data_IF_283388599255
#
_entry.id   IF_283388599255
#
_cell.length_a   1.000
_cell.length_b   1.000
_cell.length_c   1.000
_cell.angle_alpha   90.00
_cell.angle_beta   90.00
_cell.angle_gamma   90.00
#
_symmetry.space_group_name_H-M   'P 1'
#
loop_
_entity.id
_entity.type
_entity.pdbx_description
1 polymer ?
#
# COMPACT_ATOMS: atom_id res chain seq x y z
N UNK A 1 -7.93 17.88 -60.52
CA UNK A 1 -8.16 18.36 -58.64
C UNK A 1 -8.38 17.16 -57.79
N UNK A 2 -7.16 16.35 -57.59
CA UNK A 2 -6.84 15.19 -56.82
C UNK A 2 -7.06 15.30 -55.70
N UNK A 3 -8.24 14.93 -55.11
CA UNK A 3 -8.37 14.94 -53.14
C UNK A 3 -7.25 14.15 -52.37
N UNK A 4 -6.31 14.32 -51.56
CA UNK A 4 -5.47 13.46 -50.94
C UNK A 4 -6.54 12.95 -49.38
N UNK A 5 -6.48 11.49 -49.62
CA UNK A 5 -7.41 11.45 -48.31
C UNK A 5 -6.74 10.72 -47.25
N UNK A 6 -6.22 11.90 -45.99
CA UNK A 6 -5.19 10.94 -45.10
C UNK A 6 -6.28 10.67 -44.38
N UNK A 7 -5.43 8.92 -44.52
CA UNK A 7 -5.90 8.14 -43.12
C UNK A 7 -6.02 8.48 -42.06
N UNK A 8 -6.01 8.42 -40.74
CA UNK A 8 -5.59 8.72 -39.58
C UNK A 8 -5.51 7.33 -38.55
N UNK A 9 -4.28 6.53 -38.89
CA UNK A 9 -4.20 5.85 -37.88
C UNK A 9 -4.10 6.10 -36.96
N UNK A 10 -5.58 5.61 -36.42
CA UNK A 10 -5.48 5.47 -34.42
C UNK A 10 -4.57 4.08 -33.77
N UNK A 11 -3.49 4.65 -33.19
CA UNK A 11 -2.73 4.12 -32.43
C UNK A 11 -3.28 3.57 -31.32
N UNK A 12 -4.29 2.57 -30.97
CA UNK A 12 -4.91 2.15 -29.72
C UNK A 12 -4.47 1.41 -29.48
N UNK A 13 -3.46 2.00 -28.28
CA UNK A 13 -2.87 0.93 -27.53
C UNK A 13 -3.16 0.14 -26.63
N UNK A 14 -3.12 -0.93 -26.90
CA UNK A 14 -4.08 -2.38 -26.32
C UNK A 14 -3.99 -2.12 -25.08
N UNK A 15 -5.05 -1.45 -24.00
CA UNK A 15 -5.17 -1.34 -22.81
C UNK A 15 -5.43 -2.83 -22.07
N UNK A 16 -4.56 -3.22 -21.47
CA UNK A 16 -5.19 -4.54 -20.99
C UNK A 16 -5.61 -4.32 -19.67
N UNK A 17 -7.30 -4.54 -19.73
CA UNK A 17 -8.42 -4.15 -19.02
C UNK A 17 -8.00 -5.62 -18.36
N UNK A 18 -6.94 -5.62 -17.24
CA UNK A 18 -6.69 -6.84 -15.75
C UNK A 18 -7.87 -6.84 -15.47
N UNK A 19 -8.56 -8.05 -15.01
CA UNK A 19 -9.57 -8.16 -13.95
C UNK A 19 -9.34 -7.57 -12.84
N UNK A 20 -9.85 -6.63 -12.10
CA UNK A 20 -9.67 -5.90 -10.88
C UNK A 20 -11.07 -6.28 -10.37
N UNK A 21 -11.02 -7.03 -8.69
CA UNK A 21 -12.34 -7.36 -8.45
C UNK A 21 -13.05 -6.62 -8.06
N UNK A 22 -14.86 -6.66 -8.24
CA UNK A 22 -15.59 -5.62 -8.38
C UNK A 22 -15.16 -4.85 -6.43
N UNK A 23 -14.71 -5.31 -5.63
CA UNK A 23 -14.46 -4.41 -4.49
C UNK A 23 -13.26 -3.16 -4.76
N UNK A 24 -12.60 -3.17 -6.03
CA UNK A 24 -11.54 -2.22 -6.15
C UNK A 24 -11.66 -1.64 -7.39
N UNK A 25 -12.59 -2.03 -7.63
CA UNK A 25 -13.10 -0.73 -9.18
C UNK A 25 -13.68 0.44 -8.68
N UNK A 26 -13.90 0.60 -7.69
CA UNK A 26 -14.23 2.10 -7.00
C UNK A 26 -13.54 2.52 -6.07
N UNK A 27 -13.21 4.05 -5.81
CA UNK A 27 -12.48 4.83 -5.16
C UNK A 27 -13.17 5.25 -4.04
N UNK A 28 -14.22 5.35 -3.91
CA UNK A 28 -15.08 5.65 -3.31
C UNK A 28 -15.53 4.60 -1.82
N UNK A 29 -15.18 5.44 -0.89
CA UNK A 29 -15.14 4.81 0.20
C UNK A 29 -15.91 3.44 1.13
N UNK A 30 -16.05 2.37 1.26
CA UNK A 30 -17.41 1.79 1.16
C UNK A 30 -17.57 1.53 3.13
N UNK A 31 -18.81 1.53 3.74
CA UNK A 31 -19.42 1.54 4.70
C UNK A 31 -19.57 0.53 5.01
N UNK A 32 -18.30 -0.13 6.16
CA UNK A 32 -18.81 -1.68 6.57
C UNK A 32 -18.84 -1.60 8.04
N UNK A 33 -19.49 -2.16 8.79
CA UNK A 33 -19.46 -3.20 10.09
C UNK A 33 -18.58 -4.28 10.63
N UNK A 34 -18.28 -4.07 11.80
CA UNK A 34 -17.85 -5.59 12.47
C UNK A 34 -17.84 -5.38 13.68
N UNK A 35 -18.66 -6.28 14.16
CA UNK A 35 -18.03 -6.53 15.70
C UNK A 35 -17.76 -7.97 16.54
N UNK A 36 -16.82 -7.72 17.28
CA UNK A 36 -16.05 -8.93 17.71
C UNK A 36 -15.34 -8.05 18.88
N UNK A 37 -14.40 -9.10 19.71
CA UNK A 37 -13.81 -8.50 20.70
C UNK A 37 -12.44 -7.79 20.63
N UNK A 38 -11.75 -6.80 20.35
CA UNK A 38 -10.41 -7.20 20.01
C UNK A 38 -9.39 -7.32 20.92
N UNK A 39 -9.98 -7.94 22.43
CA UNK A 39 -8.98 -7.88 23.23
C UNK A 39 -9.03 -9.66 23.18
N UNK A 40 -10.18 -10.30 22.55
CA UNK A 40 -9.79 -11.86 22.68
C UNK A 40 -9.12 -11.85 20.99
N UNK A 41 -9.40 -10.73 20.36
CA UNK A 41 -8.67 -11.04 18.55
C UNK A 41 -7.20 -10.87 18.84
N UNK A 42 -6.95 -9.69 19.92
CA UNK A 42 -5.03 -9.99 20.28
C UNK A 42 -4.26 -10.99 21.51
N UNK A 43 -5.36 -11.82 22.07
CA UNK A 43 -4.82 -12.79 22.68
C UNK A 43 -4.49 -13.86 21.90
N UNK A 44 -4.48 -14.28 20.60
CA UNK A 44 -4.33 -15.27 19.79
C UNK A 44 -3.67 -14.61 19.00
N UNK A 45 -2.04 -15.24 19.60
CA UNK A 45 -0.54 -15.08 18.21
C UNK A 45 -0.58 -16.05 17.18
N UNK A 46 -1.33 -16.75 17.21
CA UNK A 46 -1.30 -18.18 16.07
C UNK A 46 -1.87 -17.51 14.73
N UNK A 47 -1.03 -17.26 13.92
CA UNK A 47 -1.14 -16.57 12.99
C UNK A 47 -2.52 -17.96 11.46
N UNK A 48 -2.94 -19.23 12.14
CA UNK A 48 -3.54 -19.65 10.91
C UNK A 48 -4.55 -20.03 11.95
N UNK A 49 -4.95 -19.32 13.03
CA UNK A 49 -6.33 -19.27 14.13
C UNK A 49 -6.90 -17.78 13.36
N UNK A 50 -8.44 -18.20 12.98
CA UNK A 50 -9.24 -17.09 13.02
C UNK A 50 -10.54 -17.40 13.58
N UNK A 51 -10.87 -16.10 14.36
CA UNK A 51 -12.34 -16.09 14.53
C UNK A 51 -13.34 -15.84 13.86
N UNK A 52 -14.74 -17.11 13.85
CA UNK A 52 -15.75 -16.42 12.35
C UNK A 52 -16.36 -15.41 13.25
N UNK A 53 -17.01 -14.34 12.40
CA UNK A 53 -17.83 -12.94 12.44
C UNK A 53 -18.20 -12.83 11.03
N UNK A 54 -19.18 -11.73 10.92
CA UNK A 54 -19.87 -11.78 10.22
C UNK A 54 -19.79 -10.01 9.71
N UNK A 55 -19.18 -9.61 8.00
CA UNK A 55 -19.20 -8.14 7.90
C UNK A 55 -20.16 -7.93 7.38
N UNK A 56 -20.88 -7.25 7.89
CA UNK A 56 -21.94 -5.68 7.26
C UNK A 56 -21.45 -4.77 5.95
N UNK A 57 -21.86 -4.72 5.02
CA UNK A 57 -21.52 -3.44 4.17
C UNK A 57 -23.07 -3.26 3.81
N UNK A 58 -22.14 -1.43 3.51
CA UNK A 58 -23.62 -0.68 2.59
C UNK A 58 -23.46 -1.39 1.23
N UNK A 59 -24.96 -1.45 0.74
CA UNK A 59 -25.22 -2.04 -0.86
C UNK A 59 -24.78 -0.29 -1.86
N UNK A 60 -25.26 -1.11 -3.02
CA UNK A 60 -25.36 0.75 -3.98
C UNK A 60 -26.31 0.97 -3.72
N UNK A 61 -27.72 0.30 -3.31
CA UNK A 61 -29.10 1.38 -2.94
C UNK A 61 -29.03 1.29 -1.72
N UNK A 62 -27.70 1.53 -1.05
CA UNK A 62 -28.22 2.08 0.49
C UNK A 62 -28.53 1.80 1.85
N UNK A 63 -28.86 0.00 1.12
CA UNK A 63 -29.24 -1.36 2.51
C UNK A 63 -28.21 -1.68 2.73
N UNK A 64 -28.26 -2.43 3.87
CA UNK A 64 -27.54 -3.11 4.62
C UNK A 64 -27.11 -4.92 4.12
N UNK A 65 -26.80 -5.09 3.69
CA UNK A 65 -26.20 -6.67 3.56
C UNK A 65 -24.99 -7.46 4.36
N UNK A 66 -24.77 -8.48 4.21
CA UNK A 66 -23.76 -9.40 4.87
C UNK A 66 -23.13 -10.36 4.24
N UNK A 67 -21.43 -10.70 4.59
CA UNK A 67 -20.79 -11.52 4.28
C UNK A 67 -20.10 -12.35 5.91
N UNK A 68 -20.16 -13.24 5.66
CA UNK A 68 -19.98 -14.75 6.72
C UNK A 68 -18.42 -14.71 6.46
N UNK A 69 -17.32 -14.15 7.40
CA UNK A 69 -16.31 -14.15 7.23
C UNK A 69 -15.25 -14.47 8.56
N UNK A 70 -14.05 -14.97 8.49
CA UNK A 70 -13.29 -15.15 9.39
C UNK A 70 -11.98 -14.17 9.95
N UNK A 71 -12.02 -13.49 10.83
CA UNK A 71 -10.81 -12.86 11.29
C UNK A 71 -10.33 -13.05 12.12
N UNK A 72 -8.56 -12.29 11.81
CA UNK A 72 -7.62 -12.48 12.70
C UNK A 72 -6.95 -11.51 12.97
N UNK A 73 -6.37 -11.08 13.91
CA UNK A 73 -5.32 -9.48 13.58
C UNK A 73 -4.06 -9.88 13.09
N UNK A 74 -3.63 -9.26 12.63
CA UNK A 74 -2.10 -9.14 12.58
C UNK A 74 -1.02 -7.98 12.50
N UNK A 75 0.52 -8.45 12.51
CA UNK A 75 1.68 -6.97 12.75
C UNK A 75 1.57 -7.87 13.89
N UNK A 76 3.11 -7.86 14.11
CA UNK A 76 3.40 -8.09 15.56
C UNK A 76 3.40 -6.51 16.13
N UNK A 77 4.34 -5.65 15.82
CA UNK A 77 4.30 -4.35 16.30
C UNK A 77 3.21 -3.79 16.82
N UNK A 78 2.13 -3.58 16.02
CA UNK A 78 0.80 -2.89 16.33
C UNK A 78 -0.36 -3.94 16.90
N UNK A 79 -0.19 -5.24 17.47
CA UNK A 79 -0.67 -6.15 18.25
C UNK A 79 -0.32 -5.72 19.19
N UNK A 80 1.35 -5.65 19.61
CA UNK A 80 1.35 -5.28 21.14
C UNK A 80 1.45 -3.58 21.30
N UNK A 81 1.57 -2.21 20.35
CA UNK A 81 1.48 -1.00 20.76
C UNK A 81 0.17 -0.39 20.63
N UNK A 82 -0.54 -0.85 19.51
CA UNK A 82 -1.78 -0.37 18.94
C UNK A 82 -3.03 -0.97 20.43
N UNK A 83 -3.81 0.20 20.47
CA UNK A 83 -5.40 -0.72 20.86
C UNK A 83 -6.16 -1.10 19.69
N UNK A 84 -5.82 -0.96 18.33
CA UNK A 84 -6.46 -2.25 17.23
C UNK A 84 -5.23 -2.29 16.22
N UNK A 85 -5.58 -3.46 16.38
CA UNK A 85 -4.13 -4.20 15.66
C UNK A 85 -5.01 -4.63 13.81
N UNK A 86 -3.98 -4.29 12.55
CA UNK A 86 -4.98 -4.60 11.59
C UNK A 86 -5.16 -5.83 11.75
N UNK A 87 -6.23 -6.23 10.76
CA UNK A 87 -6.87 -7.33 10.23
C UNK A 87 -6.54 -8.19 9.61
N UNK A 88 -6.42 -9.58 9.24
CA UNK A 88 -6.74 -10.72 8.46
C UNK A 88 -7.97 -10.78 7.75
N UNK A 89 -8.77 -10.52 6.94
CA UNK A 89 -10.38 -10.68 6.58
C UNK A 89 -10.49 -11.99 5.72
N UNK A 90 -10.72 -13.19 6.16
CA UNK A 90 -10.83 -14.15 5.31
C UNK A 90 -12.33 -14.49 4.80
N UNK A 91 -12.31 -14.96 3.75
CA UNK A 91 -13.65 -15.09 3.20
C UNK A 91 -13.92 -16.46 2.54
N UNK A 92 -14.71 -17.44 2.66
CA UNK A 92 -14.46 -18.95 2.20
C UNK A 92 -15.10 -18.51 0.91
N UNK A 93 -14.49 -19.27 0.20
CA UNK A 93 -14.81 -19.69 -1.47
C UNK A 93 -16.96 -20.06 -1.42
N UNK A 94 -16.97 -19.42 -2.44
CA UNK A 94 -18.38 -19.06 -2.67
C UNK A 94 -18.98 -17.89 -1.53
N UNK A 95 -18.84 -17.76 -0.83
CA UNK A 95 -19.54 -16.35 0.04
C UNK A 95 -19.33 -15.34 -0.36
N UNK A 96 -18.03 -15.13 -0.99
CA UNK A 96 -18.32 -13.47 -1.69
C UNK A 96 -19.11 -13.28 -3.01
N UNK A 97 -19.12 -14.33 -3.37
CA UNK A 97 -19.50 -14.36 -5.04
C UNK A 97 -20.41 -13.15 -5.49
N UNK A 98 -21.45 -13.12 -4.76
CA UNK A 98 -22.30 -11.84 -4.93
C UNK A 98 -22.82 -10.81 -4.04
N UNK A 99 -21.30 -10.68 -3.43
CA UNK A 99 -21.22 -9.18 -3.22
C UNK A 99 -20.04 -8.88 -3.38
N UNK A 100 -19.57 -7.34 -2.97
CA UNK A 100 -18.36 -6.36 -3.46
C UNK A 100 -17.17 -7.19 -3.40
N UNK A 101 -17.19 -8.72 -2.49
CA UNK A 101 -16.40 -8.92 -2.31
C UNK A 101 -15.78 -10.30 -3.00
N UNK A 102 -16.54 -10.26 -3.89
CA UNK A 102 -16.63 -11.56 -5.04
C UNK A 102 -15.03 -11.46 -5.84
N UNK A 103 -14.43 -12.76 -5.23
CA UNK A 103 -12.95 -13.30 -5.83
C UNK A 103 -11.90 -12.83 -5.43
N UNK A 104 -12.40 -12.03 -3.55
CA UNK A 104 -11.32 -11.92 -2.84
C UNK A 104 -11.46 -12.92 -1.86
N UNK A 105 -10.53 -13.61 -1.06
CA UNK A 105 -10.11 -14.30 -0.33
C UNK A 105 -9.60 -14.25 1.30
N UNK A 106 -8.83 -13.39 1.42
CA UNK A 106 -7.47 -13.19 1.87
C UNK A 106 -7.47 -11.95 2.12
N UNK A 107 -8.37 -11.13 2.16
CA UNK A 107 -7.72 -9.21 2.16
C UNK A 107 -7.50 -9.00 3.66
N UNK A 108 -6.52 -7.72 3.47
CA UNK A 108 -5.82 -6.96 4.49
C UNK A 108 -7.19 -6.05 4.73
N UNK A 109 -7.30 -5.84 6.05
CA UNK A 109 -7.84 -4.36 6.59
C UNK A 109 -7.12 -3.59 7.43
N UNK A 110 -6.20 -2.34 7.35
CA UNK A 110 -5.86 -1.60 7.75
C UNK A 110 -6.33 -0.74 8.48
N UNK A 111 -6.57 -0.41 9.54
CA UNK A 111 -7.47 0.25 10.85
C UNK A 111 -6.29 1.35 11.53
N UNK A 112 -6.72 2.18 11.99
CA UNK A 112 -6.28 3.17 12.68
C UNK A 112 -5.34 2.53 13.93
N UNK A 113 -4.51 2.88 14.67
CA UNK A 113 -3.52 2.25 15.63
C UNK A 113 -4.49 3.03 17.09
N UNK A 114 -5.18 3.98 16.78
CA UNK A 114 -6.12 4.36 17.96
C UNK A 114 -7.20 5.10 17.53
N UNK A 115 -8.21 5.40 18.49
CA UNK A 115 -9.89 6.01 17.66
C UNK A 115 -9.11 7.64 17.62
N UNK A 116 -9.76 8.13 16.79
CA UNK A 116 -9.93 9.78 16.53
C UNK A 116 -9.23 10.20 15.19
N UNK A 117 -9.79 11.48 15.23
CA UNK A 117 -9.11 11.97 13.97
C UNK A 117 -7.96 12.06 13.03
N UNK A 118 -7.35 12.45 14.20
CA UNK A 118 -5.68 12.52 14.12
C UNK A 118 -5.58 10.76 13.13
N UNK A 119 -6.03 9.87 13.98
CA UNK A 119 -5.08 8.33 13.36
C UNK A 119 -6.10 7.87 12.32
N UNK A 120 -7.27 8.46 12.17
CA UNK A 120 -8.08 8.14 11.20
C UNK A 120 -7.24 9.10 9.84
N UNK A 121 -6.65 10.18 9.92
CA UNK A 121 -5.88 10.99 9.16
C UNK A 121 -4.86 10.18 8.50
N UNK A 122 -3.94 9.11 9.43
CA UNK A 122 -3.04 8.55 9.41
C UNK A 122 -3.44 7.49 8.28
N UNK A 123 -4.19 7.00 7.88
CA UNK A 123 -5.21 5.61 7.28
C UNK A 123 -5.05 6.27 6.28
N UNK A 124 -5.21 7.75 5.82
CA UNK A 124 -5.71 8.51 4.34
C UNK A 124 -4.37 8.53 3.97
N UNK A 125 -3.44 8.93 4.52
CA UNK A 125 -1.96 9.66 4.38
C UNK A 125 -0.96 8.46 3.72
N UNK A 126 -1.78 7.07 4.51
CA UNK A 126 -0.86 5.80 3.85
C UNK A 126 -1.46 5.53 2.98
N UNK A 127 -3.40 5.22 2.69
CA UNK A 127 -4.04 5.29 1.27
C UNK A 127 -3.11 6.20 0.42
N UNK A 128 -3.05 7.57 0.49
CA UNK A 128 -1.88 8.44 -0.35
C UNK A 128 -0.72 7.82 -1.13
N UNK A 129 -0.07 7.40 0.07
CA UNK A 129 0.97 6.15 -0.29
C UNK A 129 1.18 4.94 -1.37
N UNK A 130 0.01 4.66 -1.07
CA UNK A 130 -0.46 3.52 -1.93
C UNK A 130 -0.97 4.09 -3.67
N UNK A 131 -1.59 5.15 -3.65
CA UNK A 131 -2.03 5.46 -4.57
C UNK A 131 -0.85 6.72 -5.66
N UNK A 132 0.29 7.04 -4.97
CA UNK A 132 1.66 7.73 -5.27
C UNK A 132 2.63 6.21 -5.76
N UNK A 133 2.42 4.73 -5.14
CA UNK A 133 2.84 3.95 -5.68
C UNK A 133 2.33 3.50 -6.70
N UNK A 134 0.94 3.46 -6.94
CA UNK A 134 0.02 2.74 -8.11
C UNK A 134 0.69 3.57 -9.50
N UNK A 135 1.52 4.61 -9.59
CA UNK A 135 1.92 5.41 -10.95
C UNK A 135 3.04 5.57 -11.26
N UNK A 136 4.43 5.16 -10.12
CA UNK A 136 5.70 4.88 -10.34
C UNK A 136 6.14 2.99 -10.78
N UNK A 137 4.96 2.24 -10.74
CA UNK A 137 5.14 0.70 -11.29
C UNK A 137 3.53 0.16 -11.28
N UNK A 138 4.15 -0.67 -12.63
CA UNK A 138 2.71 -1.50 -12.45
C UNK A 138 2.34 -2.42 -11.63
N UNK A 139 3.26 -2.62 -10.62
CA UNK A 139 3.61 -3.75 -9.56
C UNK A 139 3.02 -3.28 -8.30
N UNK A 140 1.49 -3.23 -8.19
CA UNK A 140 1.36 -2.50 -6.93
C UNK A 140 0.01 -3.27 -6.26
N UNK A 141 -0.51 -3.04 -5.23
CA UNK A 141 -1.81 -3.38 -4.65
C UNK A 141 -2.92 -2.37 -5.09
N UNK A 142 -3.77 -3.15 -5.28
CA UNK A 142 -4.92 -2.21 -5.45
C UNK A 142 -5.40 -2.03 -4.22
N UNK A 143 -5.85 -0.89 -3.68
CA UNK A 143 -6.79 -0.37 -2.02
C UNK A 143 -7.72 0.65 -2.39
N UNK A 144 -8.89 0.56 -1.37
CA UNK A 144 -10.35 0.98 -1.64
C UNK A 144 -10.41 1.33 0.45
N UNK A 145 -10.32 2.72 0.88
CA UNK A 145 -10.83 3.39 2.12
C UNK A 145 -12.30 2.25 2.22
N UNK A 146 -12.61 2.26 3.40
CA UNK A 146 -13.53 2.29 4.43
C UNK A 146 -13.85 2.94 5.54
N UNK A 147 -15.38 3.34 5.54
CA UNK A 147 -16.04 3.82 6.69
C UNK A 147 -16.29 2.17 7.91
N UNK A 148 -15.77 2.66 8.66
CA UNK A 148 -15.77 1.03 9.78
C UNK A 148 -16.22 1.32 11.29
N UNK A 149 -17.48 1.21 11.31
CA UNK A 149 -18.19 1.25 12.47
C UNK A 149 -18.08 -0.55 13.28
N UNK A 150 -16.82 -0.38 14.36
CA UNK A 150 -16.61 -1.40 14.99
C UNK A 150 -17.64 -1.26 16.22
N UNK A 151 -18.15 -2.76 16.80
CA UNK A 151 -18.34 -2.54 17.73
C UNK A 151 -17.63 -3.75 18.66
N UNK A 152 -17.11 -3.14 19.73
CA UNK A 152 -15.83 -3.91 20.69
C UNK A 152 -16.47 -4.57 21.94
N UNK A 153 -16.43 -6.05 21.60
CA UNK A 153 -17.26 -6.52 23.07
C UNK A 153 -18.75 -6.76 22.37
N UNK A 154 -19.49 -7.25 23.63
CA UNK A 154 -20.64 -7.86 23.55
C UNK A 154 -21.80 -7.02 24.79
N UNK A 155 -23.24 -6.77 24.43
CA UNK A 155 -23.93 -6.25 26.35
C UNK A 155 -23.70 -4.68 26.01
N UNK A 156 -23.56 -4.24 27.85
CA UNK A 156 -23.85 -3.51 27.89
C UNK A 156 -22.73 -2.52 28.00
N UNK A 157 -21.15 -2.93 28.08
CA UNK A 157 -20.31 -2.81 27.68
C UNK A 157 -19.55 -2.75 26.44
N UNK A 158 -20.12 -2.65 25.74
CA UNK A 158 -19.68 -2.85 24.10
C UNK A 158 -19.57 -1.11 24.30
N UNK A 159 -18.42 -1.27 23.69
CA UNK A 159 -17.60 0.29 22.48
C UNK A 159 -18.14 0.54 21.45
N UNK A 160 -18.54 1.28 21.29
CA UNK A 160 -18.66 1.50 19.42
C UNK A 160 -17.77 2.92 18.81
N UNK A 161 -16.85 2.71 17.68
CA UNK A 161 -15.77 3.07 17.13
C UNK A 161 -16.32 3.14 15.82
N UNK A 162 -16.19 4.74 15.70
CA UNK A 162 -15.74 5.15 13.92
C UNK A 162 -14.78 5.27 13.34
N UNK A 163 -13.94 4.23 12.42
CA UNK A 163 -12.42 4.27 12.12
C UNK A 163 -12.68 4.20 10.52
N UNK A 164 -11.89 5.11 10.29
CA UNK A 164 -11.14 5.01 8.60
C UNK A 164 -10.42 3.54 8.71
N UNK A 165 -11.15 3.08 7.74
CA UNK A 165 -9.97 1.79 7.49
C UNK A 165 -8.97 1.65 5.90
N UNK A 166 -8.51 0.46 5.50
CA UNK A 166 -7.93 0.40 4.28
C UNK A 166 -8.05 -0.98 3.81
N UNK A 167 -8.86 -1.87 3.02
CA UNK A 167 -8.64 -2.80 2.48
C UNK A 167 -7.34 -2.73 1.21
N UNK A 168 -6.53 -3.41 1.48
CA UNK A 168 -5.88 -4.11 0.54
C UNK A 168 -6.04 -5.55 -0.06
N UNK A 169 -5.55 -5.70 -1.28
CA UNK A 169 -6.01 -6.35 -2.35
C UNK A 169 -5.22 -7.79 -1.85
N UNK A 170 -6.08 -9.02 -2.18
CA UNK A 170 -5.35 -10.08 -2.53
C UNK A 170 -3.95 -10.31 -2.88
N UNK A 171 -3.39 -11.36 -2.38
CA UNK A 171 -1.56 -11.75 -2.84
C UNK A 171 -1.94 -12.39 -3.81
N UNK A 172 -3.15 -13.16 -3.92
CA UNK A 172 -3.25 -14.63 -5.12
C UNK A 172 -3.58 -13.70 -6.14
N UNK A 173 -4.53 -12.78 -6.21
CA UNK A 173 -5.07 -11.89 -7.22
C UNK A 173 -4.06 -10.60 -7.74
N UNK A 174 -3.10 -10.06 -7.13
CA UNK A 174 -1.89 -9.45 -7.19
C UNK A 174 -1.10 -10.81 -8.40
N UNK A 175 -1.05 -12.18 -7.76
CA UNK A 175 -0.03 -13.08 -8.28
C UNK A 175 -0.67 -13.59 -10.06
N UNK A 176 -2.32 -13.06 -9.73
CA UNK A 176 -3.16 -13.39 -11.11
C UNK A 176 -2.67 -12.52 -12.31
N UNK A 177 -3.18 -11.27 -11.56
CA UNK A 177 -2.95 -10.02 -12.47
C UNK A 177 -1.36 -9.86 -13.08
N UNK A 178 -0.24 -9.52 -12.18
CA UNK A 178 0.86 -10.59 -12.89
C UNK A 178 1.07 -11.82 -13.54
N UNK A 179 0.52 -12.26 -13.87
CA UNK A 179 0.42 -13.87 -14.28
C UNK A 179 2.12 -14.52 -13.82
N UNK A 180 2.01 -14.19 -12.42
CA UNK A 180 3.30 -14.83 -11.87
C UNK A 180 2.61 -15.73 -10.51
N UNK A 181 3.44 -15.81 -9.53
CA UNK A 181 3.28 -16.98 -8.65
C UNK A 181 3.34 -16.24 -7.04
N UNK A 182 3.48 -15.99 -6.13
CA UNK A 182 4.18 -16.25 -4.70
C UNK A 182 5.57 -16.82 -4.70
N UNK A 183 6.42 -15.74 -4.29
CA UNK A 183 7.83 -16.76 -4.04
C UNK A 183 8.00 -17.08 -2.98
N UNK A 184 8.27 -18.62 -2.48
CA UNK A 184 8.22 -18.72 -1.20
C UNK A 184 8.92 -18.20 -0.40
N UNK A 185 10.62 -18.23 -1.03
CA UNK A 185 11.63 -18.72 -0.09
C UNK A 185 11.59 -16.93 0.78
N UNK A 186 12.17 -16.97 1.72
CA UNK A 186 12.08 -15.94 3.06
C UNK A 186 13.25 -14.93 2.61
N UNK A 187 14.24 -15.74 1.91
CA UNK A 187 15.40 -14.59 1.47
C UNK A 187 15.82 -14.60 -0.22
N UNK A 188 15.69 -13.89 -0.39
CA UNK A 188 16.36 -13.60 -1.70
C UNK A 188 17.35 -12.76 -2.13
N UNK A 189 18.10 -13.45 -3.20
CA UNK A 189 19.79 -13.06 -3.88
C UNK A 189 19.45 -11.68 -4.36
N UNK A 190 19.70 -9.83 -3.43
CA UNK A 190 19.42 -8.81 -4.29
C UNK A 190 19.89 -9.18 -5.82
N UNK A 191 20.92 -9.27 -6.44
CA UNK A 191 20.75 -9.77 -8.05
C UNK A 191 19.79 -10.75 -8.42
N UNK A 192 19.02 -11.72 -7.73
CA UNK A 192 18.10 -12.26 -8.35
C UNK A 192 16.60 -10.93 -8.62
N UNK A 193 16.78 -10.13 -7.90
CA UNK A 193 15.04 -9.30 -7.81
C UNK A 193 15.58 -8.79 -9.34
N UNK A 194 14.20 -8.27 -10.14
CA UNK A 194 13.69 -7.41 -11.44
C UNK A 194 14.58 -6.21 -11.36
N UNK A 195 15.42 -5.69 -12.41
CA UNK A 195 16.20 -4.40 -11.92
C UNK A 195 15.54 -3.51 -11.83
N UNK A 196 14.55 -3.40 -13.21
CA UNK A 196 13.65 -1.92 -13.06
C UNK A 196 12.54 -2.28 -12.28
N UNK A 197 12.22 -3.35 -11.18
CA UNK A 197 10.97 -3.49 -10.96
C UNK A 197 11.58 -3.08 -9.58
N UNK A 198 12.93 -3.46 -9.27
CA UNK A 198 13.72 -2.89 -7.86
C UNK A 198 13.88 -1.51 -7.75
N UNK A 199 14.92 -1.10 -8.90
CA UNK A 199 15.43 0.26 -8.84
C UNK A 199 14.20 1.29 -8.48
N UNK A 200 12.84 1.26 -9.38
CA UNK A 200 11.85 2.31 -9.04
C UNK A 200 11.20 2.24 -7.56
N UNK A 201 11.21 0.16 -7.07
CA UNK A 201 10.60 0.34 -5.99
C UNK A 201 11.53 1.33 -4.72
N UNK A 202 12.89 0.85 -4.97
CA UNK A 202 13.49 1.84 -4.01
C UNK A 202 13.81 2.84 -4.27
N UNK A 203 13.53 3.92 -4.79
CA UNK A 203 13.25 4.93 -5.22
C UNK A 203 12.19 5.32 -4.31
N UNK A 204 11.12 4.81 -4.79
CA UNK A 204 9.42 5.12 -4.26
C UNK A 204 10.06 5.22 -2.48
N UNK A 205 10.50 4.13 -2.35
CA UNK A 205 10.56 4.16 -0.63
C UNK A 205 11.35 5.04 -0.14
N UNK A 206 12.25 5.21 -0.73
CA UNK A 206 13.29 6.75 -0.57
C UNK A 206 12.35 8.01 -0.55
N UNK A 207 12.01 8.09 -1.65
CA UNK A 207 10.51 9.24 -1.97
C UNK A 207 9.69 9.70 -0.14
N UNK A 208 9.27 8.72 0.19
CA UNK A 208 8.43 8.57 1.11
C UNK A 208 8.91 8.66 2.25
N UNK A 209 10.14 8.07 2.11
CA UNK A 209 11.14 7.60 3.65
C UNK A 209 10.51 6.98 4.56
N UNK A 210 10.96 5.57 4.14
CA UNK A 210 10.65 4.66 4.47
C UNK A 210 11.82 3.64 4.63
N UNK A 211 11.72 3.28 5.78
CA UNK A 211 12.92 1.99 6.27
C UNK A 211 12.61 0.63 6.52
N UNK A 212 11.30 0.89 7.12
CA UNK A 212 10.69 -0.88 7.60
C UNK A 212 10.27 -1.66 6.51
N UNK A 213 11.09 -1.60 5.69
CA UNK A 213 11.29 -2.94 3.82
C UNK A 213 12.14 -3.55 4.01
N UNK A 214 12.46 -4.37 3.40
CA UNK A 214 13.70 -5.53 3.15
C UNK A 214 13.04 -6.92 1.81
N UNK A 215 13.03 -6.17 0.65
CA UNK A 215 13.35 -7.11 -0.58
C UNK A 215 13.80 -8.94 -0.09
N UNK A 216 15.05 -8.38 0.51
CA UNK A 216 16.16 -9.73 0.53
C UNK A 216 15.51 -10.84 1.78
N UNK A 217 14.07 -9.88 2.68
CA UNK A 217 13.92 -10.86 3.55
C UNK A 217 12.65 -10.81 3.64
N UNK A 218 11.73 -10.58 2.41
CA UNK A 218 10.43 -10.54 2.34
C UNK A 218 9.83 -9.98 3.99
N UNK A 219 10.05 -8.55 4.07
CA UNK A 219 9.31 -7.53 5.19
C UNK A 219 9.09 -7.10 4.54
N UNK A 220 7.90 -6.62 4.82
CA UNK A 220 6.90 -5.37 4.26
C UNK A 220 6.84 -5.75 2.33
N UNK A 221 7.04 -6.97 1.77
CA UNK A 221 7.42 -7.45 0.53
C UNK A 221 6.63 -8.36 0.33
N UNK A 222 5.59 -8.27 -0.86
CA UNK A 222 5.40 -9.68 -1.38
C UNK A 222 6.19 -10.18 -2.81
N UNK A 223 7.32 -11.14 -3.09
CA UNK A 223 8.22 -11.31 -3.81
C UNK A 223 7.36 -11.83 -4.82
N UNK A 224 7.15 -11.49 -5.77
CA UNK A 224 5.91 -12.43 -6.96
C UNK A 224 7.19 -13.09 -8.32
N UNK A 225 7.25 -14.28 -8.27
CA UNK A 225 8.06 -14.36 -9.55
C UNK A 225 7.43 -15.44 -10.97
N UNK A 226 7.80 -14.14 -11.66
CA UNK A 226 7.40 -14.69 -13.49
C UNK A 226 8.79 -15.02 -14.10
N UNK A 227 8.21 -15.75 -15.22
CA UNK A 227 9.44 -15.64 -16.33
C UNK A 227 10.75 -15.66 -15.66
N UNK A 228 10.77 -16.63 -14.71
CA UNK A 228 12.40 -16.54 -13.74
C UNK A 228 12.63 -15.01 -13.55
N UNK A 229 12.10 -13.86 -13.47
CA UNK A 229 11.98 -12.77 -12.65
C UNK A 229 11.36 -13.04 -11.42
N UNK A 230 12.02 -12.26 -10.12
CA UNK A 230 11.82 -12.14 -9.11
C UNK A 230 10.80 -10.42 -8.91
N UNK A 231 9.78 -10.52 -9.15
CA UNK A 231 9.07 -8.81 -8.57
C UNK A 231 8.55 -8.64 -7.18
N UNK A 232 9.52 -7.80 -6.91
CA UNK A 232 9.17 -6.93 -5.43
C UNK A 232 8.10 -6.34 -5.35
N UNK A 233 7.35 -6.20 -4.54
CA UNK A 233 5.76 -5.46 -4.36
C UNK A 233 6.04 -5.15 -3.16
N UNK A 234 6.12 -3.88 -2.86
CA UNK A 234 6.04 -3.38 -1.32
C UNK A 234 4.31 -3.15 -1.04
N UNK A 235 3.88 -3.13 0.34
CA UNK A 235 3.15 -2.92 1.28
C UNK A 235 3.46 -2.73 2.26
N UNK A 236 2.66 -1.96 3.38
CA UNK A 236 2.59 -1.32 4.86
C UNK A 236 3.64 -0.07 4.41
N UNK A 237 3.00 1.04 4.40
CA UNK A 237 3.59 2.29 4.08
C UNK A 237 3.29 3.42 5.80
N UNK A 238 2.94 2.76 6.49
CA UNK A 238 2.21 3.35 7.85
C UNK A 238 3.86 3.91 8.73
N UNK A 239 4.67 3.43 8.28
CA UNK A 239 6.05 3.77 9.25
C UNK A 239 7.02 4.22 8.20
N UNK A 240 6.26 5.01 7.15
CA UNK A 240 6.71 6.27 6.05
C UNK A 240 7.05 7.62 6.61
N UNK A 241 8.07 8.26 6.54
CA UNK A 241 8.32 10.21 6.77
C UNK A 241 7.11 10.26 6.24
N UNK A 242 6.69 10.20 4.94
CA UNK A 242 5.20 11.01 4.12
C UNK A 242 4.18 10.44 5.48
N UNK A 243 3.87 9.52 5.79
CA UNK A 243 2.84 9.09 6.92
C UNK A 243 3.19 9.96 8.21
N UNK A 244 4.83 9.84 8.79
CA UNK A 244 4.74 10.40 9.87
C UNK A 244 3.88 10.36 10.90
N UNK A 245 3.63 8.88 11.18
CA UNK A 245 2.86 8.57 12.45
C UNK A 245 3.36 8.70 13.99
N UNK A 246 2.93 9.34 14.21
CA UNK A 246 3.63 9.60 15.81
C UNK A 246 4.23 8.10 16.98
N UNK A 247 3.73 6.90 16.50
CA UNK A 247 4.35 5.66 16.59
C UNK A 247 5.92 4.94 15.10
N UNK A 248 5.57 5.91 14.50
CA UNK A 248 6.34 5.43 13.42
C UNK A 248 7.93 5.23 14.19
N UNK A 249 8.59 4.09 13.39
CA UNK A 249 9.94 3.82 14.06
C UNK A 249 10.76 3.51 12.95
N UNK A 250 11.94 4.26 13.17
CA UNK A 250 12.99 4.21 11.82
C UNK A 250 13.70 2.37 11.99
N UNK A 251 14.32 1.88 11.39
CA UNK A 251 14.88 0.90 11.25
C UNK A 251 16.75 1.08 11.62
N UNK A 252 16.68 0.15 12.82
CA UNK A 252 18.38 0.46 13.73
C UNK A 252 19.11 1.00 12.32
N UNK A 253 18.90 0.19 11.01
CA UNK A 253 20.16 -0.46 10.41
C UNK A 253 19.90 1.58 9.51
N UNK A 254 19.62 1.85 9.72
CA UNK A 254 19.72 3.29 8.84
C UNK A 254 20.52 5.06 9.26
N UNK A 255 20.96 4.67 10.75
CA UNK A 255 21.57 5.67 11.13
C UNK A 255 20.81 6.58 11.44
N UNK A 256 19.65 7.10 11.54
CA UNK A 256 19.04 8.25 11.87
C UNK A 256 17.73 8.05 13.28
N UNK A 257 17.46 8.67 13.42
CA UNK A 257 16.10 8.28 14.30
C UNK A 257 14.83 9.30 13.99
N UNK A 258 15.06 10.02 13.23
CA UNK A 258 13.97 10.64 12.39
C UNK A 258 13.38 10.33 11.65
N UNK A 259 12.10 9.75 11.37
CA UNK A 259 11.58 8.91 10.21
C UNK A 259 11.21 9.96 8.91
N UNK A 260 11.37 11.30 8.90
CA UNK A 260 11.35 12.23 7.84
C UNK A 260 12.84 12.52 7.08
N UNK A 261 13.56 11.99 7.75
CA UNK A 261 15.33 11.71 7.09
C UNK A 261 15.41 10.62 6.13
N UNK A 262 15.07 11.14 4.80
CA UNK A 262 15.07 10.38 4.06
C UNK A 262 16.89 9.39 3.92
N UNK A 263 16.70 8.17 3.61
CA UNK A 263 17.97 7.23 3.77
C UNK A 263 18.08 6.24 2.11
N UNK A 264 18.65 6.41 1.84
CA UNK A 264 18.50 5.18 0.42
C UNK A 264 19.22 4.29 0.86
N UNK A 265 17.83 3.10 0.76
CA UNK A 265 18.16 1.92 0.96
C UNK A 265 18.41 0.71 0.26
N UNK A 266 18.14 1.15 -0.65
CA UNK A 266 18.43 -0.16 -2.42
C UNK A 266 19.86 -0.34 -2.62
N UNK A 267 19.61 -1.66 -2.92
CA UNK A 267 21.29 -2.14 -3.53
C UNK A 267 21.97 -1.56 -4.47
N UNK A 268 23.49 -1.30 -4.88
CA UNK A 268 23.68 -1.15 -6.10
C UNK A 268 23.40 -2.02 -7.22
N UNK A 269 23.24 -1.37 -8.55
CA UNK A 269 22.68 -1.68 -9.54
C UNK A 269 24.11 -0.90 -10.81
N UNK A 270 23.55 -1.16 -12.29
CA UNK A 270 24.55 -0.41 -13.20
C UNK A 270 23.93 1.09 -12.97
N UNK A 271 24.76 2.03 -12.85
CA UNK A 271 24.64 3.10 -13.13
C UNK A 271 23.36 3.86 -13.92
N UNK A 272 23.51 3.30 -15.16
CA UNK A 272 22.04 3.13 -16.32
C UNK A 272 21.23 3.34 -15.33
N UNK A 273 20.63 2.19 -14.18
CA UNK A 273 19.67 1.87 -13.83
C UNK A 273 19.20 2.86 -12.71
N UNK A 274 20.29 3.83 -12.22
CA UNK A 274 20.02 4.81 -11.38
C UNK A 274 19.43 6.34 -12.31
N UNK A 275 19.98 6.44 -13.28
CA UNK A 275 19.77 8.01 -14.65
C UNK A 275 18.68 7.37 -15.01
N UNK A 276 18.19 5.80 -15.06
CA UNK A 276 16.35 5.48 -15.85
C UNK A 276 15.34 6.26 -15.00
N UNK A 277 16.02 5.62 -13.69
CA UNK A 277 14.84 5.76 -12.39
C UNK A 277 14.81 7.37 -12.50
N UNK A 278 15.87 7.97 -11.88
CA UNK A 278 15.77 9.18 -12.13
C UNK A 278 14.94 9.96 -12.90
N UNK A 279 15.12 9.36 -14.55
CA UNK A 279 14.36 10.04 -15.15
C UNK A 279 12.55 10.11 -15.22
N UNK A 280 12.52 8.89 -14.75
CA UNK A 280 11.10 8.21 -14.87
C UNK A 280 10.33 9.19 -13.75
N UNK A 281 11.08 9.25 -12.65
CA UNK A 281 10.28 9.84 -11.47
C UNK A 281 10.26 11.27 -11.69
N UNK A 282 11.25 11.96 -12.37
CA UNK A 282 11.14 13.50 -12.77
C UNK A 282 9.93 13.77 -13.71
N UNK A 283 9.61 12.56 -14.73
CA UNK A 283 8.94 12.80 -15.63
C UNK A 283 7.32 12.30 -14.95
N UNK A 284 7.55 12.06 -13.91
CA UNK A 284 6.22 11.38 -13.22
C UNK A 284 5.72 12.75 -11.97
N UNK A 285 6.89 13.69 -12.06
CA UNK A 285 6.56 14.84 -10.31
C UNK A 285 5.00 15.65 -10.67
N UNK A 286 4.82 15.68 -12.05
CA UNK A 286 3.30 16.69 -11.68
C UNK A 286 2.46 15.25 -11.56
N UNK A 287 2.25 14.35 -11.84
CA UNK A 287 1.40 13.32 -11.65
C UNK A 287 1.38 12.80 -10.41
N UNK A 288 2.93 12.32 -9.96
CA UNK A 288 2.37 12.51 -8.51
C UNK A 288 1.90 13.52 -7.24
N UNK A 289 2.34 14.94 -7.82
CA UNK A 289 1.83 16.14 -7.12
C UNK A 289 0.40 16.07 -7.06
N UNK A 290 -0.58 16.18 -8.94
CA UNK A 290 -2.24 15.89 -8.95
C UNK A 290 -2.43 15.06 -7.76
N UNK A 291 -2.14 13.74 -7.54
CA UNK A 291 -2.42 12.60 -6.32
C UNK A 291 -2.78 13.10 -5.55
N UNK A 292 -1.72 14.03 -5.14
CA UNK A 292 -1.57 14.61 -3.68
C UNK A 292 -2.99 15.68 -3.76
N UNK A 293 -2.89 16.48 -4.50
CA UNK A 293 -4.41 17.63 -4.53
C UNK A 293 -5.58 16.33 -4.80
N UNK A 294 -5.92 15.36 -5.30
CA UNK A 294 -6.93 14.41 -4.80
C UNK A 294 -6.96 14.37 -3.37
N UNK A 295 -6.04 14.57 -2.65
CA UNK A 295 -6.65 14.02 -1.31
C UNK A 295 -6.53 15.32 0.03
N UNK A 296 -6.72 17.16 -1.07
CA UNK A 296 -6.91 18.10 -0.47
C UNK A 296 -7.96 17.99 0.56
N UNK A 297 -8.91 17.33 -0.02
CA UNK A 297 -10.51 17.46 0.68
C UNK A 297 -10.52 16.58 1.75
N UNK A 298 -9.84 15.26 1.85
CA UNK A 298 -9.64 14.42 3.04
C UNK A 298 -8.89 14.28 4.32
N UNK A 299 -7.86 15.52 3.89
CA UNK A 299 -6.50 15.51 4.68
C UNK A 299 -7.10 17.48 5.37
N UNK A 300 -6.24 17.19 6.30
CA UNK A 300 -6.12 18.84 6.90
C UNK A 300 -5.46 19.32 6.11
N UNK A 301 -5.42 20.66 5.89
CA UNK A 301 -4.79 21.57 5.07
C UNK A 301 -3.14 21.56 4.76
N UNK A 302 -2.91 21.62 6.39
CA UNK A 302 -1.41 21.54 6.64
C UNK A 302 -1.39 20.55 6.57
N UNK A 303 -1.69 18.73 6.69
CA UNK A 303 -1.04 18.13 6.26
C UNK A 303 -1.02 18.02 4.70
N UNK A 304 -1.55 18.47 4.16
CA UNK A 304 -1.66 18.69 2.59
C UNK A 304 -0.78 19.35 1.58
N UNK A 305 -0.12 20.71 2.73
CA UNK A 305 0.42 21.30 2.42
C UNK A 305 2.01 20.90 2.96
N UNK A 306 1.94 20.22 3.77
CA UNK A 306 3.33 19.76 4.14
C UNK A 306 3.52 18.31 3.33
N UNK A 307 2.99 17.46 2.69
CA UNK A 307 2.99 15.96 1.66
C UNK A 307 3.64 16.77 0.36
N UNK A 308 3.13 18.05 0.08
CA UNK A 308 3.21 18.48 -1.30
C UNK A 308 4.97 19.04 -1.27
N UNK A 309 5.04 19.97 -0.17
CA UNK A 309 6.46 19.97 0.25
C UNK A 309 7.65 19.05 0.35
N UNK A 310 7.16 18.12 1.42
CA UNK A 310 8.04 16.90 1.51
C UNK A 310 8.06 15.95 0.43
N UNK A 311 7.19 15.81 -0.30
CA UNK A 311 7.43 15.19 -1.94
C UNK A 311 8.29 16.32 -2.78
N UNK A 312 7.88 17.55 -2.78
CA UNK A 312 9.14 18.83 -3.54
C UNK A 312 10.42 18.15 -3.28
N UNK A 313 10.45 18.38 -2.29
CA UNK A 313 12.35 18.08 -1.25
C UNK A 313 12.92 17.23 -1.93
N UNK A 314 12.18 15.54 -2.27
CA UNK A 314 12.51 14.43 -3.21
C UNK A 314 13.23 14.40 -4.52
N UNK A 315 12.12 15.34 -5.28
CA UNK A 315 12.45 16.00 -6.48
C UNK A 315 13.20 16.96 -6.69
N UNK A 316 13.65 18.00 -5.47
CA UNK A 316 14.45 18.93 -5.89
C UNK A 316 16.41 18.21 -5.14
N UNK A 317 15.97 17.01 -4.75
CA UNK A 317 17.03 16.22 -4.43
C UNK A 317 17.39 14.97 -5.86
N UNK A 318 16.30 15.30 -6.80
CA UNK A 318 16.91 14.32 -7.92
C UNK A 318 16.84 15.22 -9.11
N UNK A 319 16.59 16.63 -9.37
CA UNK A 319 17.01 17.81 -9.89
C UNK A 319 18.67 18.08 -9.81
N UNK A 320 19.05 17.84 -8.59
CA UNK A 320 20.85 18.24 -8.49
C UNK A 320 21.31 17.03 -9.03
N UNK A 321 22.65 17.06 -9.63
CA UNK A 321 23.25 15.90 -9.69
C UNK A 321 23.97 15.90 -8.99
N UNK A 322 24.46 16.71 -8.19
CA UNK A 322 25.45 16.90 -6.33
C UNK A 322 24.39 16.05 -5.62
N UNK A 323 23.29 16.78 -5.54
CA UNK A 323 22.42 15.71 -4.40
C UNK A 323 22.04 14.51 -4.48
N UNK A 324 21.87 13.92 -5.93
CA UNK A 324 20.82 12.73 -6.66
C UNK A 324 22.57 12.15 -5.99
N UNK A 325 23.53 12.05 -6.77
CA UNK A 325 24.82 11.53 -6.19
C UNK A 325 25.10 11.03 -4.92
N UNK A 326 24.85 12.22 -4.08
CA UNK A 326 25.64 12.14 -2.78
C UNK A 326 24.90 11.46 -1.78
N UNK A 327 23.22 11.96 -1.94
CA UNK A 327 22.19 11.10 -1.41
C UNK A 327 21.74 9.49 -1.46
N UNK A 328 21.63 9.05 -2.77
CA UNK A 328 21.11 8.07 -3.41
C UNK A 328 22.39 6.92 -4.27
N UNK A 329 22.80 7.24 -4.73
CA UNK A 329 23.97 6.87 -5.76
C UNK A 329 25.67 6.58 -4.73
N UNK A 330 25.87 7.63 -4.36
CA UNK A 330 26.55 7.05 -3.63
C UNK A 330 26.07 5.82 -1.95
N UNK A 331 25.22 6.19 -1.50
CA UNK A 331 24.10 5.63 -0.47
C UNK A 331 23.88 4.16 -1.07
N UNK A 332 23.47 3.67 -1.90
CA UNK A 332 23.75 2.38 -2.70
C UNK A 332 24.16 1.19 -1.68
N UNK A 333 23.53 0.00 -1.10
CA UNK A 333 24.08 -0.67 -0.16
C UNK A 333 24.43 -1.62 -1.12
N UNK A 334 26.09 -2.18 -1.46
CA UNK A 334 27.15 -3.27 -1.64
C UNK A 334 26.37 -4.81 -0.98
N UNK A 335 26.15 -5.81 -1.69
CA UNK A 335 25.61 -7.20 -1.22
C UNK A 335 27.29 -8.15 -1.25
#
# INVERSE_FOLDING_TARGET
MKRLLLFLLLLTCPGYAQEVTPLFRSEEPLSIRLNFSIKELKKNTNDTVYTASVLAYQTTAGTWDSVKIDLRARGHFRRANCSFPPLKVKIKKGQGDKTPFAGNKNLKLVVPCQSGKLYNDLIIKEHLAYQLYKEVTPYYFNTRLVNLSLTDGRGKSAKNHELTGLFIEDDDLVAKRLKAKTYASEKVHPMKLADTATIMQDFFQYMISNSDWSAVQSHNIVVFESKNQLIPVAYDFDMSGLVNAPYGQVSELVGTSNVRERVYRGFCRNPELFEYARSEYLRLEPVLLDVVTCFEGKLHPRDSADTRRYLGEFFSTLKSDKSFRENIVQKCRKF
#
